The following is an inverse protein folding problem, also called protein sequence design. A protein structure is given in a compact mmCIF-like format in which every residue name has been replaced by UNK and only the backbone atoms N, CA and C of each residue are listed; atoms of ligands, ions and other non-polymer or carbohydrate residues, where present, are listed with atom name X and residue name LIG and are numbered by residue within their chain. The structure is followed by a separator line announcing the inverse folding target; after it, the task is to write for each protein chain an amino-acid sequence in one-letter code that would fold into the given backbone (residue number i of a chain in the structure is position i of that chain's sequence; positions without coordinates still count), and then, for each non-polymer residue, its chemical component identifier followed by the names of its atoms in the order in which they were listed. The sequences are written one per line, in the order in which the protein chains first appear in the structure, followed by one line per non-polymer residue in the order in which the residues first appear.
data_IF_871369640581
#
_entry.id   IF_871369640581
#
_cell.length_a   1.000
_cell.length_b   1.000
_cell.length_c   1.000
_cell.angle_alpha   90.00
_cell.angle_beta   90.00
_cell.angle_gamma   90.00
#
_symmetry.space_group_name_H-M   'P 1'
#
loop_
_entity.id
_entity.type
_entity.pdbx_description
1 polymer ?
#
# COMPACT_ATOMS: atom_id res chain seq x y z
N UNK A 1 -2.39 -24.43 -29.49
CA UNK A 1 -2.05 -22.85 -29.16
C UNK A 1 -1.17 -21.94 -28.81
N UNK A 2 0.06 -21.84 -28.43
CA UNK A 2 0.63 -21.22 -27.42
C UNK A 2 -0.17 -19.79 -27.46
N UNK A 3 -0.47 -19.26 -26.79
CA UNK A 3 -0.52 -17.94 -26.04
C UNK A 3 0.20 -17.13 -26.17
N UNK A 4 0.51 -16.01 -26.79
CA UNK A 4 1.56 -15.24 -27.15
C UNK A 4 1.31 -13.76 -25.65
N UNK A 5 2.63 -14.40 -25.10
CA UNK A 5 2.45 -13.39 -23.77
C UNK A 5 2.69 -11.91 -24.45
N UNK A 6 1.84 -11.05 -24.79
CA UNK A 6 2.43 -9.41 -24.85
C UNK A 6 3.05 -8.77 -23.73
N UNK A 7 4.57 -8.47 -23.94
CA UNK A 7 5.30 -7.41 -22.47
C UNK A 7 3.74 -6.77 -22.25
N UNK A 8 4.14 -7.30 -20.73
CA UNK A 8 3.79 -6.63 -19.48
C UNK A 8 4.30 -4.82 -19.81
N UNK A 9 3.19 -4.35 -19.95
CA UNK A 9 4.20 -2.59 -19.59
C UNK A 9 3.15 -2.45 -18.33
N UNK A 10 4.26 -2.35 -17.39
CA UNK A 10 3.92 -1.78 -16.17
C UNK A 10 3.70 -0.39 -16.33
N UNK A 11 2.79 0.06 -15.95
CA UNK A 11 2.64 1.51 -15.71
C UNK A 11 3.07 1.42 -14.12
N UNK A 12 3.95 3.14 -14.24
CA UNK A 12 4.61 2.88 -12.93
C UNK A 12 3.34 3.56 -12.43
N UNK A 13 2.77 3.62 -10.84
CA UNK A 13 1.93 4.45 -10.25
C UNK A 13 2.15 5.65 -10.26
N UNK A 14 1.20 6.50 -10.30
CA UNK A 14 1.51 7.97 -10.45
C UNK A 14 1.66 8.71 -8.74
N UNK A 15 3.17 8.99 -8.18
CA UNK A 15 3.33 9.06 -6.53
C UNK A 15 3.21 10.92 -6.47
N UNK A 16 2.20 11.22 -5.50
CA UNK A 16 1.90 12.66 -5.33
C UNK A 16 2.78 12.77 -3.41
N UNK A 17 3.65 13.46 -3.29
CA UNK A 17 4.45 13.92 -2.26
C UNK A 17 3.62 15.12 -1.40
N UNK A 18 3.30 14.55 -0.50
CA UNK A 18 2.60 15.45 0.74
C UNK A 18 3.29 16.19 1.24
N UNK A 19 3.44 17.22 1.83
CA UNK A 19 4.60 17.59 3.30
C UNK A 19 3.66 17.52 4.24
N UNK A 20 5.13 17.42 5.09
CA UNK A 20 4.91 17.15 6.76
C UNK A 20 4.17 18.35 6.95
N UNK A 21 3.67 19.63 6.96
CA UNK A 21 2.59 20.18 7.45
C UNK A 21 0.99 19.37 7.02
N UNK A 22 1.07 19.25 5.96
CA UNK A 22 -0.41 18.63 4.90
C UNK A 22 -0.28 17.20 6.08
N UNK A 23 0.85 16.48 6.04
CA UNK A 23 0.53 15.18 6.92
C UNK A 23 -0.27 15.32 8.74
N UNK A 24 0.81 16.50 9.05
CA UNK A 24 0.36 16.84 10.78
C UNK A 24 -0.99 17.45 10.73
N UNK A 25 -1.30 18.13 9.76
CA UNK A 25 -2.89 18.77 9.83
C UNK A 25 -3.83 17.58 9.05
N UNK A 26 -3.46 16.69 8.83
CA UNK A 26 -4.75 15.87 8.18
C UNK A 26 -5.42 16.46 7.20
N UNK A 27 -4.82 17.85 6.65
CA UNK A 27 -5.45 18.77 5.58
C UNK A 27 -4.75 18.43 4.45
N UNK A 28 -4.87 18.29 3.34
CA UNK A 28 -4.63 18.35 1.66
C UNK A 28 -4.63 19.54 1.21
N UNK A 29 -4.07 19.96 0.47
CA UNK A 29 -4.18 21.01 -0.21
C UNK A 29 -4.60 20.64 -1.69
N UNK A 30 -5.67 21.81 -2.05
CA UNK A 30 -6.75 21.27 -3.11
C UNK A 30 -5.49 21.41 -4.47
N UNK A 31 -4.47 21.83 -4.30
CA UNK A 31 -3.12 21.30 -5.44
C UNK A 31 -2.91 19.93 -5.65
N UNK A 32 -2.54 19.59 -4.16
CA UNK A 32 -2.25 17.88 -4.27
C UNK A 32 -3.74 17.12 -4.34
N UNK A 33 -4.91 17.24 -3.93
CA UNK A 33 -5.68 16.84 -4.25
C UNK A 33 -6.38 16.50 -5.77
N UNK A 34 -6.11 17.68 -6.50
CA UNK A 34 -6.36 17.62 -8.01
C UNK A 34 -5.50 16.79 -8.64
N UNK A 35 -4.52 16.98 -8.37
CA UNK A 35 -3.55 15.77 -8.52
C UNK A 35 -3.79 14.42 -8.64
N UNK A 36 -3.89 13.86 -6.96
CA UNK A 36 -4.04 12.54 -6.82
C UNK A 36 -5.85 12.41 -7.31
N UNK A 37 -6.63 13.06 -8.01
CA UNK A 37 -7.70 12.62 -8.14
C UNK A 37 -7.62 12.06 -9.93
N UNK A 38 -7.01 13.19 -10.25
CA UNK A 38 -6.60 13.22 -11.84
C UNK A 38 -5.69 11.65 -11.93
N UNK A 39 -4.80 11.78 -11.07
CA UNK A 39 -4.20 10.26 -11.29
C UNK A 39 -4.88 8.90 -10.89
N UNK A 40 -6.04 9.12 -9.99
CA UNK A 40 -6.38 8.09 -10.14
C UNK A 40 -7.65 8.04 -10.66
N UNK A 41 -8.33 8.65 -11.37
CA UNK A 41 -9.05 8.81 -13.31
C UNK A 41 -8.13 8.30 -14.30
N UNK A 42 -7.10 8.55 -13.89
CA UNK A 42 -6.35 8.23 -15.67
C UNK A 42 -6.04 6.94 -15.46
N UNK A 43 -5.52 6.85 -14.02
CA UNK A 43 -4.18 5.28 -14.24
C UNK A 43 -5.29 4.47 -12.59
N UNK A 44 -5.90 4.47 -12.37
CA UNK A 44 -6.62 3.85 -11.45
C UNK A 44 -6.13 2.96 -9.79
N UNK A 45 -4.72 3.90 -9.96
CA UNK A 45 -3.96 3.74 -9.26
C UNK A 45 -3.36 5.14 -8.44
N UNK A 46 -3.51 5.71 -7.40
CA UNK A 46 -2.61 6.78 -7.05
C UNK A 46 -1.30 6.34 -5.35
N UNK A 47 -0.46 6.64 -5.57
CA UNK A 47 0.75 6.93 -4.18
C UNK A 47 0.47 8.23 -3.61
N UNK A 48 -0.19 8.05 -2.51
CA UNK A 48 0.68 9.18 -1.89
C UNK A 48 1.62 8.76 -0.86
N UNK A 49 2.99 9.17 -1.13
CA UNK A 49 3.99 9.51 -0.46
C UNK A 49 3.75 10.30 0.88
N UNK A 50 4.22 9.92 1.95
CA UNK A 50 4.31 10.87 3.47
C UNK A 50 2.77 11.04 3.76
N UNK A 51 2.30 10.23 3.84
CA UNK A 51 0.38 10.23 4.25
C UNK A 51 0.37 10.21 5.68
N UNK A 52 1.25 9.01 6.05
CA UNK A 52 1.38 8.69 7.36
C UNK A 52 2.69 8.62 8.54
N UNK A 53 2.59 8.69 9.61
CA UNK A 53 3.68 8.91 10.55
C UNK A 53 3.91 7.24 10.59
N UNK A 54 5.23 7.03 10.29
CA UNK A 54 6.17 5.81 10.57
C UNK A 54 5.81 5.40 11.54
N UNK A 55 5.68 5.76 12.59
CA UNK A 55 5.57 5.30 14.16
C UNK A 55 4.56 4.32 14.01
N UNK A 56 3.24 5.07 13.63
CA UNK A 56 2.27 4.22 13.85
C UNK A 56 2.10 2.48 12.88
N UNK A 57 2.74 2.98 11.60
CA UNK A 57 3.09 0.94 11.18
C UNK A 57 3.51 0.40 12.35
N UNK A 58 4.36 1.07 12.71
CA UNK A 58 5.41 -0.20 13.80
C UNK A 58 4.35 -0.85 15.13
N UNK A 59 3.49 0.16 15.33
CA UNK A 59 2.71 -0.20 16.23
C UNK A 59 2.10 -0.72 15.67
N UNK A 60 1.05 -0.92 14.72
CA UNK A 60 0.13 -1.92 13.72
C UNK A 60 0.81 -3.37 13.51
N UNK A 61 2.30 -3.08 12.75
CA UNK A 61 3.13 -4.19 12.61
C UNK A 61 3.46 -5.14 13.73
N UNK A 62 3.50 -4.57 15.32
CA UNK A 62 3.79 -5.23 16.57
C UNK A 62 2.48 -6.14 16.88
N UNK A 63 0.97 -5.61 16.67
CA UNK A 63 0.44 -5.80 16.94
C UNK A 63 -0.16 -7.30 16.02
N UNK A 64 0.38 -6.65 15.17
CA UNK A 64 -0.46 -8.20 13.22
C UNK A 64 0.69 -9.03 13.38
N UNK A 65 2.02 -9.26 13.44
CA UNK A 65 2.76 -10.34 13.76
C UNK A 65 2.63 -10.66 15.28
N UNK A 66 2.15 -10.33 16.40
CA UNK A 66 2.02 -11.09 17.34
C UNK A 66 0.43 -11.73 16.85
N UNK A 67 -0.67 -11.22 16.43
CA UNK A 67 -1.78 -12.10 16.58
C UNK A 67 -1.50 -13.18 15.44
N UNK A 68 -0.44 -13.19 13.85
CA UNK A 68 -0.57 -13.66 12.86
C UNK A 68 0.73 -15.13 13.74
N UNK A 69 1.79 -15.09 14.46
CA UNK A 69 2.27 -15.84 15.11
C UNK A 69 1.46 -16.40 16.07
N UNK A 70 0.40 -16.00 16.62
CA UNK A 70 -0.27 -17.13 17.55
C UNK A 70 -1.62 -18.15 16.57
N UNK A 71 -1.56 -16.97 15.20
CA UNK A 71 -2.73 -17.68 14.76
C UNK A 71 -1.82 -18.90 13.85
N UNK A 72 -1.00 -18.74 13.18
CA UNK A 72 0.33 -19.70 12.96
C UNK A 72 0.06 -20.56 13.88
N UNK A 73 0.21 -21.01 15.03
CA UNK A 73 -0.01 -22.03 16.34
C UNK A 73 -0.97 -22.47 16.50
N UNK A 74 -2.09 -22.47 15.95
CA UNK A 74 -3.59 -23.32 15.78
C UNK A 74 -3.35 -24.24 14.63
N UNK A 75 -4.08 -25.34 15.56
CA UNK A 75 -3.95 -26.56 14.78
C UNK A 75 -5.01 -26.55 13.25
N UNK A 76 -5.57 -25.54 13.33
CA UNK A 76 -7.18 -25.45 12.46
C UNK A 76 -6.43 -23.96 11.77
N UNK A 77 -5.34 -23.48 11.48
CA UNK A 77 -4.65 -22.58 10.64
C UNK A 77 -3.55 -22.96 9.56
N UNK A 78 -4.22 -23.48 7.90
CA UNK A 78 -3.29 -23.92 7.68
C UNK A 78 -2.15 -22.97 6.91
N UNK A 79 -1.60 -22.98 7.85
CA UNK A 79 0.25 -22.24 6.70
C UNK A 79 0.46 -23.16 5.96
N UNK A 80 0.70 -22.19 4.98
CA UNK A 80 1.80 -22.81 3.09
C UNK A 80 2.87 -23.53 3.90
N UNK A 81 3.01 -24.58 4.96
CA UNK A 81 4.70 -24.87 5.27
C UNK A 81 5.14 -26.18 4.27
N UNK A 82 4.85 -25.97 3.14
CA UNK A 82 5.41 -27.14 2.04
C UNK A 82 5.53 -26.20 0.32
N UNK A 83 6.22 -25.45 0.22
CA UNK A 83 7.46 -25.05 -0.39
C UNK A 83 8.46 -24.71 -0.31
N UNK A 84 9.70 -25.69 0.28
CA UNK A 84 11.38 -25.23 -0.06
C UNK A 84 11.65 -26.66 -0.18
#
# INVERSE_FOLDING_TARGET
MPAARAPLHFQEPHIVRLSDKERITGIITEEHVGEAVTAMHRDGLVVLENAVDTQHCDVLNEMLVNEATAMAKLPTTHFNDVCF
#
